data_IF_367684117107
#
_entry.id   IF_367684117107
#
_cell.length_a   1.000
_cell.length_b   1.000
_cell.length_c   1.000
_cell.angle_alpha   90.00
_cell.angle_beta   90.00
_cell.angle_gamma   90.00
#
_symmetry.space_group_name_H-M   'P 1'
#
loop_
_entity.id
_entity.type
_entity.pdbx_description
1 polymer ?
#
# COMPACT_ATOMS: atom_id res chain seq x y z
N UNK A 1 -6.80 65.71 -52.79
CA UNK A 1 -6.23 65.25 -51.72
C UNK A 1 -6.37 65.18 -50.07
N UNK A 2 -7.15 66.20 -49.46
CA UNK A 2 -7.33 66.35 -48.19
C UNK A 2 -9.11 66.14 -48.25
N UNK A 3 -9.97 66.43 -49.36
CA UNK A 3 -10.94 65.30 -49.24
C UNK A 3 -11.01 64.23 -49.63
N UNK A 4 -10.25 63.85 -50.03
CA UNK A 4 -10.33 61.76 -50.83
C UNK A 4 -9.83 61.26 -49.19
N UNK A 5 -9.07 62.29 -48.23
CA UNK A 5 -8.37 61.80 -46.98
C UNK A 5 -9.83 61.54 -45.55
N UNK A 6 -10.25 62.14 -46.25
CA UNK A 6 -11.83 62.63 -45.32
C UNK A 6 -12.93 61.32 -45.86
N UNK A 7 -13.00 61.71 -46.92
CA UNK A 7 -13.92 60.59 -47.77
C UNK A 7 -13.47 58.77 -46.75
N UNK A 8 -12.15 58.58 -46.90
CA UNK A 8 -11.65 57.44 -46.21
C UNK A 8 -11.94 57.12 -44.51
N UNK A 9 -11.67 58.35 -43.71
CA UNK A 9 -12.02 58.57 -42.67
C UNK A 9 -13.65 58.23 -42.52
N UNK A 10 -14.16 58.49 -43.12
CA UNK A 10 -15.43 58.73 -42.85
C UNK A 10 -16.03 57.00 -42.78
N UNK A 11 -15.91 56.32 -44.04
CA UNK A 11 -15.88 55.42 -44.92
C UNK A 11 -15.30 54.48 -43.90
N UNK A 12 -14.20 54.56 -43.18
CA UNK A 12 -13.60 53.57 -42.43
C UNK A 12 -14.50 53.60 -40.90
N UNK A 13 -14.42 54.49 -40.65
CA UNK A 13 -15.40 55.01 -39.07
C UNK A 13 -16.89 54.53 -39.34
N UNK A 14 -17.42 54.39 -40.53
CA UNK A 14 -18.90 53.44 -40.81
C UNK A 14 -18.87 52.27 -40.86
N UNK A 15 -17.44 51.40 -41.42
CA UNK A 15 -17.42 50.24 -41.44
C UNK A 15 -16.99 49.66 -40.13
N UNK A 16 -15.75 50.71 -39.17
CA UNK A 16 -15.81 49.92 -37.94
C UNK A 16 -16.76 49.84 -37.09
N UNK A 17 -18.09 50.53 -37.49
CA UNK A 17 -19.47 50.63 -36.62
C UNK A 17 -20.17 49.14 -36.54
N UNK A 18 -20.11 48.34 -38.02
CA UNK A 18 -20.30 47.46 -38.21
C UNK A 18 -19.94 46.13 -38.02
N UNK A 19 -18.31 46.27 -37.54
CA UNK A 19 -17.74 45.36 -36.89
C UNK A 19 -18.04 44.78 -35.99
N UNK A 20 -18.26 43.25 -35.48
CA UNK A 20 -19.03 42.15 -34.75
C UNK A 20 -18.22 41.04 -33.80
N UNK A 21 -16.93 41.10 -34.76
CA UNK A 21 -16.21 39.61 -34.39
C UNK A 21 -15.06 40.49 -34.74
N UNK A 22 -13.66 39.57 -34.21
CA UNK A 22 -12.23 39.90 -34.38
C UNK A 22 -11.65 39.09 -35.39
N UNK A 23 -12.36 38.38 -36.61
CA UNK A 23 -11.93 38.19 -37.96
C UNK A 23 -12.85 39.42 -38.84
N UNK A 24 -13.82 39.84 -38.64
CA UNK A 24 -14.11 41.53 -39.16
C UNK A 24 -13.50 42.68 -39.03
N UNK A 25 -13.36 42.17 -37.75
CA UNK A 25 -12.12 43.50 -37.49
C UNK A 25 -10.99 43.55 -37.96
N UNK A 26 -10.27 42.38 -38.43
CA UNK A 26 -9.00 41.89 -39.41
C UNK A 26 -9.35 42.44 -40.57
N UNK A 27 -10.30 42.21 -41.27
CA UNK A 27 -10.64 42.23 -42.75
C UNK A 27 -10.62 43.64 -42.63
N UNK A 28 -11.27 44.68 -41.55
CA UNK A 28 -11.28 46.32 -41.56
C UNK A 28 -10.00 46.91 -41.63
N UNK A 29 -8.96 45.78 -40.77
CA UNK A 29 -7.28 46.20 -41.01
C UNK A 29 -6.62 46.25 -41.78
N UNK A 30 -6.61 45.08 -42.23
CA UNK A 30 -6.47 44.46 -44.13
C UNK A 30 -6.94 46.19 -45.29
N UNK A 31 -7.92 45.99 -45.25
CA UNK A 31 -8.99 47.23 -46.31
C UNK A 31 -8.23 48.53 -45.99
N UNK A 32 -7.90 48.66 -44.64
CA UNK A 32 -7.56 50.37 -44.47
C UNK A 32 -6.35 50.71 -44.25
N UNK A 33 -5.92 49.56 -43.08
CA UNK A 33 -4.50 49.92 -42.66
C UNK A 33 -3.49 48.76 -43.37
N UNK A 34 -3.61 48.06 -44.22
CA UNK A 34 -3.09 46.77 -44.76
C UNK A 34 -1.92 47.46 -46.09
N UNK A 35 -0.90 47.14 -46.10
CA UNK A 35 0.37 47.11 -46.97
C UNK A 35 -0.17 47.77 -48.43
N UNK A 36 -1.33 47.25 -48.98
CA UNK A 36 -2.00 47.15 -50.14
C UNK A 36 -3.05 48.59 -50.21
N UNK A 37 -3.46 49.03 -49.23
CA UNK A 37 -5.11 49.71 -48.65
C UNK A 37 -4.59 51.05 -49.55
N UNK A 38 -5.62 51.57 -50.06
CA UNK A 38 -5.51 53.03 -50.57
C UNK A 38 -4.72 54.32 -49.34
N UNK A 39 -5.12 54.13 -48.02
CA UNK A 39 -4.23 55.06 -47.22
C UNK A 39 -2.49 54.51 -47.23
N UNK A 40 -2.26 53.52 -47.65
CA UNK A 40 -0.60 52.67 -47.42
C UNK A 40 -0.32 53.53 -48.84
N UNK A 41 -1.03 52.99 -49.64
CA UNK A 41 -0.43 53.98 -50.85
C UNK A 41 -0.29 55.44 -51.17
N UNK A 42 -0.92 56.01 -50.31
CA UNK A 42 -1.24 57.64 -50.74
C UNK A 42 -0.21 58.62 -50.73
N UNK A 43 0.82 58.14 -49.45
CA UNK A 43 2.12 58.80 -49.61
C UNK A 43 3.01 58.41 -51.30
N UNK A 44 3.02 57.68 -51.85
CA UNK A 44 3.18 57.72 -53.30
C UNK A 44 2.71 58.86 -54.29
N UNK A 45 1.69 59.72 -54.21
CA UNK A 45 0.97 60.74 -54.68
C UNK A 45 1.78 61.93 -53.90
N UNK A 46 2.52 61.92 -53.07
CA UNK A 46 3.34 63.13 -52.52
C UNK A 46 4.30 63.35 -53.73
N UNK A 47 4.88 62.84 -54.70
CA UNK A 47 5.84 62.73 -55.27
C UNK A 47 5.57 64.08 -56.28
N UNK A 48 4.59 65.24 -56.76
CA UNK A 48 4.52 65.84 -57.52
C UNK A 48 4.17 67.07 -56.80
N UNK A 49 4.16 67.44 -55.49
CA UNK A 49 3.40 68.31 -54.46
C UNK A 49 4.63 69.30 -54.13
N UNK A 50 4.15 70.52 -54.25
CA UNK A 50 5.19 71.35 -53.68
C UNK A 50 5.76 71.31 -52.07
N UNK A 51 6.99 71.78 -51.91
CA UNK A 51 7.21 71.41 -50.44
C UNK A 51 6.00 72.28 -49.32
N UNK A 52 5.08 73.10 -49.41
CA UNK A 52 4.85 73.84 -48.57
C UNK A 52 3.31 72.88 -48.58
N UNK A 53 2.77 72.29 -49.49
CA UNK A 53 1.73 71.68 -49.99
C UNK A 53 2.22 69.60 -49.09
N UNK A 54 3.24 69.59 -49.39
CA UNK A 54 3.71 68.09 -48.87
C UNK A 54 4.03 67.99 -47.11
N UNK A 55 4.23 69.75 -46.38
CA UNK A 55 4.26 69.59 -45.03
C UNK A 55 2.75 69.33 -44.68
N UNK A 56 1.44 70.21 -45.30
CA UNK A 56 -0.06 70.33 -44.89
C UNK A 56 -0.54 68.91 -45.19
N UNK A 57 -0.24 68.48 -46.56
CA UNK A 57 -1.35 67.20 -46.47
C UNK A 57 -0.64 65.75 -45.77
N UNK A 58 1.39 65.89 -45.58
CA UNK A 58 1.50 64.99 -44.84
C UNK A 58 1.32 64.87 -43.69
N UNK A 59 0.73 65.92 -42.78
CA UNK A 59 0.47 66.03 -41.25
C UNK A 59 -0.66 65.43 -40.93
N UNK A 60 -1.76 66.24 -42.26
CA UNK A 60 -3.14 65.09 -41.94
C UNK A 60 -3.24 64.05 -42.09
N UNK A 61 -2.58 63.44 -43.23
CA UNK A 61 -2.20 62.06 -43.30
C UNK A 61 -1.92 61.44 -42.19
N UNK A 62 -0.84 61.89 -41.53
CA UNK A 62 -0.53 60.97 -40.03
C UNK A 62 -1.21 61.05 -38.99
N UNK A 63 -1.79 61.62 -39.23
CA UNK A 63 -3.18 62.54 -37.88
C UNK A 63 -4.12 61.43 -38.17
N UNK A 64 -4.71 61.21 -39.67
CA UNK A 64 -5.88 60.19 -39.83
C UNK A 64 -5.31 58.52 -39.71
N UNK A 65 -4.09 58.25 -40.24
CA UNK A 65 -3.33 57.34 -39.90
C UNK A 65 -3.31 56.66 -38.14
N UNK A 66 -2.54 57.76 -37.18
CA UNK A 66 -2.68 57.40 -36.29
C UNK A 66 -4.26 57.35 -35.73
N UNK A 67 -5.49 58.60 -36.01
CA UNK A 67 -6.26 58.29 -35.22
C UNK A 67 -7.00 56.74 -35.73
N UNK A 68 -6.81 56.47 -37.16
CA UNK A 68 -7.89 54.89 -37.78
C UNK A 68 -6.58 53.37 -36.63
N UNK A 69 -5.79 53.80 -36.70
CA UNK A 69 -4.88 52.99 -35.79
C UNK A 69 -5.49 52.64 -34.50
N UNK A 70 -5.45 54.08 -33.82
CA UNK A 70 -5.79 54.34 -32.47
C UNK A 70 -7.90 53.39 -31.86
N UNK A 71 -8.42 53.58 -33.03
CA UNK A 71 -9.49 53.14 -33.55
C UNK A 71 -9.61 51.65 -33.38
N UNK A 72 -8.52 51.18 -34.27
CA UNK A 72 -8.56 49.64 -34.36
C UNK A 72 -8.10 49.12 -32.91
N UNK A 73 -7.42 49.77 -31.97
CA UNK A 73 -6.63 49.14 -31.28
C UNK A 73 -7.83 48.99 -30.21
N UNK A 74 -8.39 49.87 -29.66
CA UNK A 74 -9.69 50.32 -28.78
C UNK A 74 -10.99 49.08 -29.09
N UNK A 75 -11.07 48.92 -30.74
CA UNK A 75 -12.00 47.99 -31.03
C UNK A 75 -11.59 46.09 -30.97
N UNK A 76 -10.43 46.11 -30.97
CA UNK A 76 -9.88 44.69 -30.60
C UNK A 76 -9.96 44.95 -29.05
N UNK A 77 -9.61 45.28 -28.12
CA UNK A 77 -9.82 45.44 -26.45
C UNK A 77 -11.31 45.06 -26.06
N UNK A 78 -11.90 46.03 -27.21
CA UNK A 78 -13.51 45.70 -26.49
C UNK A 78 -13.79 44.23 -26.87
N UNK A 79 -13.71 43.69 -28.56
CA UNK A 79 -14.12 42.64 -28.58
C UNK A 79 -13.29 40.92 -27.97
N UNK A 80 -11.73 41.60 -27.60
CA UNK A 80 -11.25 40.23 -26.98
C UNK A 80 -11.69 40.61 -25.17
N UNK A 81 -12.88 40.05 -25.01
CA UNK A 81 -13.41 39.63 -23.65
C UNK A 81 -12.04 38.33 -23.20
N UNK A 82 -11.76 38.51 -21.94
CA UNK A 82 -11.12 37.97 -21.32
C UNK A 82 -12.11 36.59 -20.86
N UNK A 83 -11.75 35.47 -21.87
CA UNK A 83 -12.59 34.09 -21.44
C UNK A 83 -12.21 33.94 -20.09
N UNK A 84 -13.04 34.29 -18.87
CA UNK A 84 -12.49 33.41 -17.51
C UNK A 84 -12.96 32.00 -17.89
N UNK A 85 -12.01 31.02 -17.80
CA UNK A 85 -12.30 30.10 -18.03
C UNK A 85 -13.03 29.26 -16.21
N UNK A 86 -13.69 29.44 -15.64
CA UNK A 86 -14.55 29.07 -14.57
C UNK A 86 -13.92 27.52 -14.44
N UNK A 87 -12.82 27.16 -13.85
CA UNK A 87 -12.10 25.89 -13.90
C UNK A 87 -12.17 25.55 -12.15
N UNK A 88 -13.10 25.17 -11.53
CA UNK A 88 -13.37 24.13 -10.40
C UNK A 88 -12.12 23.32 -9.95
N UNK A 89 -11.27 23.70 -9.28
CA UNK A 89 -10.06 23.61 -8.49
C UNK A 89 -10.69 22.08 -7.35
N UNK A 90 -11.91 22.21 -6.85
CA UNK A 90 -12.44 21.59 -6.15
C UNK A 90 -12.82 20.48 -6.39
N UNK A 91 -12.91 20.17 -8.10
CA UNK A 91 -13.55 18.83 -8.97
C UNK A 91 -12.25 17.77 -8.72
N UNK A 92 -13.34 16.64 -7.85
CA UNK A 92 -12.09 15.44 -7.71
C UNK A 92 -11.41 14.61 -8.35
N UNK A 93 -11.65 15.27 -9.86
CA UNK A 93 -11.01 14.85 -11.09
C UNK A 93 -11.70 13.23 -11.39
N UNK A 94 -10.79 12.05 -12.05
CA UNK A 94 -11.15 10.99 -12.09
C UNK A 94 -10.49 9.96 -11.30
N UNK A 95 -10.95 8.95 -10.59
CA UNK A 95 -10.29 8.86 -9.44
C UNK A 95 -9.53 7.24 -10.29
N UNK A 96 -8.46 7.68 -9.65
CA UNK A 96 -7.41 6.10 -9.79
C UNK A 96 -7.48 5.26 -8.66
N UNK A 97 -8.35 4.07 -8.74
CA UNK A 97 -8.07 2.70 -7.89
C UNK A 97 -6.68 2.20 -8.03
N UNK A 98 -5.74 2.37 -6.92
CA UNK A 98 -4.63 1.75 -6.60
C UNK A 98 -4.91 0.17 -6.12
N UNK A 99 -4.49 -0.92 -6.27
CA UNK A 99 -4.85 -2.49 -6.15
C UNK A 99 -4.20 -2.30 -4.63
N UNK A 100 -5.15 -2.72 -3.91
CA UNK A 100 -4.69 -2.86 -2.10
C UNK A 100 -4.51 -4.51 -2.13
N UNK A 101 -3.51 -4.57 -1.24
CA UNK A 101 -3.22 -6.07 -0.61
C UNK A 101 -3.82 -6.49 0.19
N UNK A 102 -4.87 -7.85 0.72
CA UNK A 102 -5.82 -8.58 1.80
C UNK A 102 -4.64 -8.02 3.54
N UNK A 103 -5.73 -7.87 4.16
CA UNK A 103 -4.85 -7.94 5.33
C UNK A 103 -3.96 -9.10 5.58
N UNK A 104 -4.40 -10.01 5.56
CA UNK A 104 -3.39 -11.30 5.49
C UNK A 104 -2.27 -11.21 5.62
N UNK A 105 -1.61 -10.50 3.89
CA UNK A 105 -1.01 -10.44 2.80
C UNK A 105 -0.40 -9.37 3.98
N UNK A 106 -0.81 -8.45 3.59
CA UNK A 106 0.06 -7.04 4.13
C UNK A 106 0.32 -7.08 5.70
N UNK A 107 0.32 -8.05 6.34
CA UNK A 107 0.12 -8.06 7.90
C UNK A 107 1.62 -9.47 7.90
N UNK A 108 1.40 -10.43 6.92
CA UNK A 108 2.55 -11.42 6.62
C UNK A 108 3.67 -10.75 6.19
N UNK A 109 3.54 -10.28 5.34
CA UNK A 109 4.57 -9.32 4.92
C UNK A 109 5.40 -8.71 6.05
N UNK A 110 4.95 -7.33 6.37
CA UNK A 110 5.12 -6.77 7.89
C UNK A 110 5.92 -7.93 8.76
N UNK A 111 5.85 -8.80 9.35
CA UNK A 111 5.75 -9.72 10.20
C UNK A 111 7.28 -10.52 9.56
N UNK A 112 7.10 -11.40 8.05
CA UNK A 112 8.54 -11.75 7.85
C UNK A 112 9.57 -10.39 7.24
N UNK A 113 9.63 -9.38 7.27
CA UNK A 113 10.18 -8.25 7.29
C UNK A 113 10.63 -8.06 8.88
N UNK A 114 10.13 -7.86 9.98
CA UNK A 114 10.51 -8.43 11.21
C UNK A 114 11.38 -8.67 11.67
N UNK A 115 10.91 -10.43 11.27
CA UNK A 115 11.81 -11.50 11.56
C UNK A 115 13.17 -11.71 10.43
N UNK A 116 13.43 -11.17 9.22
CA UNK A 116 14.41 -10.79 8.53
C UNK A 116 15.76 -9.99 9.25
N UNK A 117 15.21 -9.12 9.88
CA UNK A 117 15.43 -7.94 10.36
C UNK A 117 16.30 -8.58 11.83
N UNK A 118 15.43 -9.31 12.73
CA UNK A 118 16.00 -10.21 13.65
C UNK A 118 17.02 -11.26 13.06
N UNK A 119 17.09 -11.13 12.04
CA UNK A 119 18.22 -12.78 11.36
C UNK A 119 17.75 -13.76 11.24
N UNK A 120 16.56 -14.14 10.57
CA UNK A 120 15.77 -15.46 10.37
C UNK A 120 15.86 -15.54 8.96
N UNK A 121 15.92 -16.55 8.38
CA UNK A 121 15.39 -17.13 7.27
C UNK A 121 14.09 -17.43 7.20
N UNK A 122 13.44 -16.99 5.95
CA UNK A 122 11.70 -17.41 5.85
C UNK A 122 12.26 -18.65 4.46
N UNK A 123 11.35 -19.58 5.11
CA UNK A 123 11.22 -21.34 4.92
C UNK A 123 9.82 -20.98 4.05
N UNK A 124 9.76 -21.75 3.09
CA UNK A 124 8.51 -21.57 2.00
C UNK A 124 8.44 -23.47 2.56
N UNK A 125 6.85 -24.08 2.24
CA UNK A 125 6.97 -25.22 2.86
C UNK A 125 5.72 -25.70 2.12
N UNK A 126 5.35 -27.12 1.92
CA UNK A 126 4.05 -27.54 1.56
C UNK A 126 2.75 -27.79 2.22
N UNK A 127 2.02 -27.46 1.79
CA UNK A 127 0.88 -27.84 2.73
C UNK A 127 0.37 -29.28 2.80
N UNK A 128 0.82 -30.28 2.18
CA UNK A 128 0.33 -32.15 2.07
C UNK A 128 1.74 -32.66 2.56
N UNK A 129 1.81 -32.57 3.65
CA UNK A 129 3.19 -33.44 4.46
C UNK A 129 2.59 -35.14 4.71
N UNK A 130 3.60 -35.56 5.57
CA UNK A 130 3.72 -36.83 5.53
C UNK A 130 3.53 -36.94 7.46
N UNK A 131 2.73 -37.83 7.56
CA UNK A 131 2.68 -38.30 9.17
C UNK A 131 4.06 -38.19 10.52
N UNK A 132 4.87 -38.39 9.51
CA UNK A 132 5.99 -38.16 10.16
C UNK A 132 6.90 -36.79 9.98
N UNK A 133 6.45 -35.79 9.20
CA UNK A 133 6.81 -34.67 9.21
C UNK A 133 5.95 -34.10 10.05
N UNK A 134 4.81 -34.40 10.74
CA UNK A 134 3.47 -33.81 11.09
C UNK A 134 3.30 -33.64 12.91
N UNK A 135 4.01 -35.31 13.32
CA UNK A 135 3.89 -35.48 14.37
C UNK A 135 5.17 -36.90 14.67
N UNK A 136 5.27 -37.48 14.11
CA UNK A 136 6.64 -38.70 14.93
C UNK A 136 7.83 -37.87 15.30
N UNK A 137 8.38 -36.75 14.06
CA UNK A 137 9.70 -35.68 14.27
C UNK A 137 9.52 -35.01 15.38
N UNK A 138 8.44 -35.16 15.88
CA UNK A 138 8.13 -33.74 17.14
C UNK A 138 7.94 -34.39 18.16
N UNK A 139 8.22 -35.88 18.07
CA UNK A 139 8.11 -36.29 19.59
C UNK A 139 6.40 -36.71 19.48
N UNK A 140 5.55 -37.20 18.81
CA UNK A 140 4.05 -37.38 18.98
C UNK A 140 4.19 -38.54 18.56
N UNK A 141 4.31 -40.17 18.74
CA UNK A 141 4.19 -41.25 18.59
C UNK A 141 2.62 -41.30 18.06
N UNK A 142 2.34 -42.51 17.77
CA UNK A 142 0.96 -42.81 16.70
C UNK A 142 -0.15 -42.85 17.88
N UNK A 143 0.20 -43.52 19.20
CA UNK A 143 -0.95 -43.34 20.03
C UNK A 143 -0.74 -42.00 21.43
N UNK A 144 -0.27 -41.15 20.72
CA UNK A 144 0.05 -39.90 21.58
C UNK A 144 -0.88 -38.76 21.94
N UNK A 145 -1.74 -38.62 22.77
CA UNK A 145 -3.42 -37.88 22.94
C UNK A 145 -2.89 -36.60 22.31
N UNK A 146 -1.89 -35.81 21.99
CA UNK A 146 -1.42 -34.69 21.74
C UNK A 146 -1.91 -34.83 20.01
N UNK A 147 -1.94 -36.03 19.37
CA UNK A 147 -2.32 -36.13 18.24
C UNK A 147 -4.01 -35.94 17.97
N UNK A 148 -4.72 -36.07 19.05
CA UNK A 148 -6.10 -35.58 19.01
C UNK A 148 -6.67 -34.58 19.22
N UNK A 149 -5.32 -33.55 19.75
CA UNK A 149 -5.76 -32.11 19.88
C UNK A 149 -5.82 -31.47 18.94
N UNK A 150 -5.38 -31.47 17.34
CA UNK A 150 -5.25 -31.15 15.77
C UNK A 150 -6.09 -31.29 15.17
N UNK A 151 -7.09 -32.42 15.22
CA UNK A 151 -8.47 -32.26 14.18
C UNK A 151 -7.68 -32.44 12.80
N UNK A 152 -7.32 -33.60 12.91
CA UNK A 152 -6.54 -33.99 11.68
C UNK A 152 -7.19 -34.55 10.24
N UNK A 153 -6.91 -33.01 9.16
CA UNK A 153 -7.63 -33.80 7.09
C UNK A 153 -6.15 -34.89 7.04
N UNK A 154 -7.06 -35.79 7.15
CA UNK A 154 -6.25 -36.84 6.65
C UNK A 154 -6.69 -37.66 4.99
N UNK A 155 -5.74 -37.51 4.35
CA UNK A 155 -5.91 -38.23 2.94
C UNK A 155 -6.08 -39.82 2.80
N UNK A 156 -6.92 -39.78 1.64
CA UNK A 156 -7.22 -41.17 1.38
C UNK A 156 -6.04 -42.71 1.46
N UNK A 157 -5.61 -41.70 0.43
CA UNK A 157 -4.36 -42.39 -0.53
C UNK A 157 -3.29 -41.09 -0.96
N UNK A 158 -2.37 -41.30 -1.03
CA UNK A 158 -1.31 -42.11 -0.57
C UNK A 158 -1.71 -42.19 1.30
N UNK A 159 -1.31 -43.28 1.82
CA UNK A 159 -1.83 -43.92 3.19
C UNK A 159 -0.49 -42.97 4.20
N UNK A 160 -1.06 -42.10 4.95
CA UNK A 160 -0.29 -41.29 5.92
C UNK A 160 0.24 -39.98 5.10
N UNK A 161 -0.47 -39.08 4.32
CA UNK A 161 -0.57 -37.93 3.91
C UNK A 161 -1.50 -37.38 5.09
N UNK A 162 -1.23 -36.11 5.17
CA UNK A 162 -2.14 -35.07 5.33
C UNK A 162 -1.90 -33.64 5.21
N UNK A 163 -3.09 -33.14 5.50
CA UNK A 163 -3.00 -31.45 5.59
C UNK A 163 -2.24 -31.22 6.67
N UNK A 164 -1.48 -30.23 7.04
CA UNK A 164 -0.67 -29.96 8.34
C UNK A 164 -1.45 -29.40 8.77
N UNK A 165 -1.25 -29.82 10.30
CA UNK A 165 -2.16 -28.76 11.51
C UNK A 165 -1.46 -27.97 11.83
N UNK A 166 0.04 -27.98 11.47
CA UNK A 166 0.83 -26.68 12.60
C UNK A 166 2.01 -26.55 11.18
N UNK A 167 2.73 -25.63 11.18
CA UNK A 167 4.09 -24.89 10.56
C UNK A 167 5.59 -26.21 11.13
N UNK A 168 5.19 -26.72 12.11
CA UNK A 168 6.30 -27.20 12.62
C UNK A 168 6.48 -28.56 12.68
N UNK A 169 5.93 -29.29 11.38
CA UNK A 169 6.25 -30.22 10.46
C UNK A 169 7.28 -29.81 9.65
N UNK A 170 7.80 -28.69 9.46
CA UNK A 170 8.85 -27.99 8.24
C UNK A 170 10.29 -27.59 9.29
N UNK A 171 9.90 -27.99 10.73
CA UNK A 171 11.53 -27.36 11.32
C UNK A 171 12.30 -28.33 11.62
N UNK A 172 11.82 -29.76 11.57
CA UNK A 172 13.27 -31.17 11.36
C UNK A 172 13.89 -31.01 9.54
N UNK A 173 12.83 -31.04 9.20
CA UNK A 173 13.20 -30.63 7.29
C UNK A 173 14.48 -29.33 7.41
N UNK A 174 14.04 -28.67 8.39
CA UNK A 174 14.64 -27.35 8.04
C UNK A 174 16.39 -27.55 8.79
N UNK A 175 16.19 -28.39 9.77
CA UNK A 175 17.63 -28.39 10.63
C UNK A 175 18.11 -29.25 9.51
N UNK A 176 17.55 -30.37 9.43
CA UNK A 176 18.27 -31.19 8.44
C UNK A 176 18.95 -30.61 6.91
N UNK A 177 18.39 -29.51 6.65
CA UNK A 177 18.84 -29.07 5.52
C UNK A 177 19.66 -27.86 5.74
N UNK A 178 19.84 -26.83 7.07
CA UNK A 178 20.50 -26.05 7.48
C UNK A 178 20.94 -26.47 8.57
N UNK A 179 22.13 -26.46 9.09
CA UNK A 179 23.23 -27.01 9.87
C UNK A 179 22.94 -25.85 10.99
N UNK A 180 22.80 -26.18 12.03
CA UNK A 180 23.16 -25.25 13.17
C UNK A 180 24.99 -24.56 13.13
N UNK A 181 24.74 -23.20 13.33
CA UNK A 181 23.86 -22.51 13.99
C UNK A 181 22.96 -21.88 12.80
N UNK A 182 21.52 -21.85 13.55
CA UNK A 182 20.79 -21.53 12.30
C UNK A 182 19.32 -20.95 13.12
N UNK A 183 18.54 -20.26 12.80
CA UNK A 183 17.81 -19.58 12.87
C UNK A 183 17.01 -19.49 11.88
N UNK A 184 14.95 -19.96 11.76
CA UNK A 184 14.13 -19.50 10.33
C UNK A 184 12.81 -19.36 10.88
N UNK A 185 12.21 -18.71 10.04
CA UNK A 185 10.91 -19.18 9.96
C UNK A 185 10.08 -19.49 8.97
N UNK A 186 8.84 -20.40 9.67
CA UNK A 186 7.83 -21.28 8.81
C UNK A 186 6.80 -20.79 8.54
N UNK A 187 6.10 -19.32 7.84
CA UNK A 187 5.32 -18.85 7.61
C UNK A 187 4.09 -19.63 6.57
N UNK A 188 2.67 -20.03 6.84
CA UNK A 188 1.65 -20.57 6.22
C UNK A 188 0.40 -21.47 6.34
N UNK A 189 -0.33 -21.73 5.84
CA UNK A 189 -1.49 -22.28 5.58
C UNK A 189 -1.64 -22.90 6.55
N UNK A 190 -2.07 -23.49 7.67
CA UNK A 190 -2.69 -24.89 8.56
C UNK A 190 -3.94 -25.44 8.33
N UNK A 191 -4.54 -26.44 8.80
CA UNK A 191 -5.26 -26.99 8.15
C UNK A 191 -6.13 -27.92 9.18
N UNK A 192 -7.23 -27.50 10.02
CA UNK A 192 -7.62 -28.19 11.04
C UNK A 192 -9.20 -28.23 10.81
N UNK A 193 -9.91 -29.65 11.25
CA UNK A 193 -11.22 -30.14 10.71
C UNK A 193 -11.83 -29.54 12.18
N UNK A 194 -12.08 -27.96 12.07
CA UNK A 194 -12.76 -27.32 13.47
C UNK A 194 -13.81 -26.70 12.48
N UNK A 195 -14.82 -27.17 13.43
CA UNK A 195 -16.59 -26.17 12.89
C UNK A 195 -16.08 -24.43 12.91
N UNK A 196 -16.04 -23.83 11.69
CA UNK A 196 -15.63 -22.14 11.02
C UNK A 196 -17.20 -21.64 12.12
N UNK A 197 -16.36 -20.82 12.99
CA UNK A 197 -17.26 -19.97 13.70
C UNK A 197 -16.35 -18.64 14.29
N UNK A 198 -16.72 -17.76 15.22
CA UNK A 198 -16.34 -16.09 15.07
C UNK A 198 -14.71 -16.33 15.82
N UNK A 199 -14.16 -17.56 15.58
CA UNK A 199 -12.96 -17.52 16.47
C UNK A 199 -12.60 -18.57 15.76
N UNK A 200 -12.54 -19.55 15.11
CA UNK A 200 -12.07 -21.03 14.42
C UNK A 200 -12.23 -20.92 13.27
N UNK A 201 -11.40 -21.24 11.98
CA UNK A 201 -11.76 -21.88 11.02
C UNK A 201 -10.89 -23.01 10.71
N UNK A 202 -11.19 -23.64 9.61
CA UNK A 202 -10.81 -24.54 8.92
C UNK A 202 -9.28 -24.45 8.71
N UNK A 203 -9.08 -23.34 7.71
CA UNK A 203 -7.85 -22.91 7.04
C UNK A 203 -7.14 -21.61 7.95
N UNK A 204 -6.13 -21.60 8.42
CA UNK A 204 -5.50 -20.52 9.04
C UNK A 204 -4.25 -20.31 8.50
N UNK A 205 -3.70 -18.97 9.07
CA UNK A 205 -1.91 -19.00 8.95
C UNK A 205 -1.61 -19.09 10.35
N UNK A 206 -0.47 -19.97 10.49
CA UNK A 206 0.60 -19.83 11.10
C UNK A 206 1.86 -19.78 10.91
N UNK A 207 2.71 -19.08 12.23
CA UNK A 207 4.08 -18.10 12.03
C UNK A 207 4.70 -19.01 12.64
N UNK A 208 5.40 -19.83 12.51
CA UNK A 208 6.38 -20.70 13.26
C UNK A 208 7.97 -20.02 12.70
N UNK A 209 8.71 -20.04 14.56
CA UNK A 209 9.93 -19.60 14.57
C UNK A 209 11.09 -20.90 14.87
N UNK A 210 12.21 -20.89 14.59
CA UNK A 210 13.09 -22.03 15.03
C UNK A 210 14.91 -21.44 15.30
N UNK A 211 15.13 -21.47 16.51
CA UNK A 211 16.79 -21.09 16.23
C UNK A 211 17.16 -22.61 17.36
N UNK A 212 18.35 -22.41 16.73
CA UNK A 212 19.52 -24.11 17.09
C UNK A 212 20.41 -23.21 17.17
N UNK A 213 21.43 -23.21 18.22
CA UNK A 213 22.71 -23.27 18.41
C UNK A 213 23.74 -23.09 19.95
N UNK A 214 24.50 -22.79 19.44
CA UNK A 214 25.54 -23.49 21.17
C UNK A 214 25.15 -22.66 22.54
N UNK A 215 24.48 -22.04 21.99
CA UNK A 215 24.18 -20.66 23.20
C UNK A 215 22.83 -20.03 22.92
N UNK A 216 21.94 -21.01 22.44
CA UNK A 216 20.49 -20.55 22.45
C UNK A 216 19.86 -20.73 23.90
N UNK A 217 19.29 -19.89 24.22
CA UNK A 217 18.63 -20.30 25.78
C UNK A 217 17.22 -19.21 25.46
N UNK A 218 16.20 -19.33 26.61
CA UNK A 218 14.83 -19.09 26.95
C UNK A 218 15.23 -17.48 26.96
N UNK A 219 16.30 -16.66 27.47
CA UNK A 219 16.11 -15.22 27.27
C UNK A 219 16.40 -14.85 25.95
N UNK A 220 16.82 -15.94 25.26
CA UNK A 220 16.68 -14.93 24.04
C UNK A 220 15.69 -15.39 23.05
N UNK A 221 14.58 -16.23 23.46
CA UNK A 221 13.24 -16.36 23.18
C UNK A 221 12.62 -15.21 24.02
N UNK A 222 12.51 -14.85 24.74
CA UNK A 222 12.04 -13.96 25.76
C UNK A 222 12.25 -12.68 24.78
N UNK A 223 13.67 -12.50 24.70
CA UNK A 223 14.07 -11.32 23.98
C UNK A 223 13.25 -10.91 22.27
N UNK A 224 13.09 -11.95 21.59
CA UNK A 224 12.61 -11.98 20.00
C UNK A 224 11.06 -12.12 20.26
N UNK A 225 10.52 -12.39 21.53
CA UNK A 225 9.06 -12.13 21.58
C UNK A 225 8.85 -10.59 22.23
N UNK A 226 9.72 -9.90 22.77
CA UNK A 226 10.15 -8.40 23.08
C UNK A 226 9.76 -7.81 21.96
N UNK A 227 10.79 -7.69 21.10
CA UNK A 227 11.02 -6.88 19.83
C UNK A 227 9.86 -7.62 19.04
N UNK A 228 9.45 -8.49 18.72
CA UNK A 228 8.52 -8.88 17.90
C UNK A 228 7.30 -8.15 17.87
N UNK A 229 6.70 -8.19 19.10
CA UNK A 229 5.82 -7.91 19.32
C UNK A 229 5.56 -6.32 19.50
N UNK A 230 6.44 -5.49 20.12
CA UNK A 230 6.97 -4.10 20.25
C UNK A 230 6.65 -3.67 18.84
N UNK A 231 7.17 -4.72 17.88
CA UNK A 231 7.40 -3.69 16.26
C UNK A 231 6.51 -4.11 15.83
N UNK A 232 5.63 -5.32 16.08
CA UNK A 232 4.43 -5.62 15.20
C UNK A 232 2.97 -4.44 15.71
N UNK A 233 3.15 -4.52 17.07
CA UNK A 233 1.85 -3.60 17.47
C UNK A 233 2.25 -2.60 17.53
N UNK A 234 3.39 -1.88 17.43
CA UNK A 234 3.74 -0.36 17.49
C UNK A 234 3.67 -0.30 19.03
N UNK A 235 3.38 -0.62 19.92
CA UNK A 235 3.23 -0.30 21.43
C UNK A 235 4.29 -1.29 22.46
N UNK A 236 4.32 -0.67 23.13
CA UNK A 236 5.09 -1.45 24.59
C UNK A 236 4.02 -2.00 25.07
N UNK A 237 4.67 -3.07 24.96
CA UNK A 237 3.39 -4.25 25.42
C UNK A 237 4.31 -5.15 26.83
N UNK A 238 3.83 -5.37 27.82
CA UNK A 238 4.21 -6.34 28.67
C UNK A 238 3.93 -7.72 28.10
N UNK A 239 4.59 -8.87 28.06
CA UNK A 239 4.64 -10.39 28.25
C UNK A 239 4.36 -11.12 29.17
N UNK A 240 3.89 -12.25 29.42
CA UNK A 240 4.04 -13.01 30.21
C UNK A 240 3.94 -14.33 29.54
N UNK A 241 4.91 -15.33 30.21
CA UNK A 241 5.16 -16.75 29.98
C UNK A 241 4.76 -17.60 30.77
N UNK A 242 3.69 -18.53 30.98
CA UNK A 242 2.86 -19.14 31.66
C UNK A 242 3.31 -20.83 31.12
N UNK A 243 3.88 -21.61 32.32
CA UNK A 243 4.30 -23.03 31.94
C UNK A 243 3.10 -23.80 31.36
N UNK A 244 3.27 -24.17 30.14
CA UNK A 244 2.01 -25.43 29.54
C UNK A 244 3.08 -26.00 28.71
N UNK A 245 2.63 -27.15 27.84
CA UNK A 245 2.80 -28.81 27.59
C UNK A 245 2.30 -28.21 25.75
N UNK A 246 3.99 -28.71 25.30
CA UNK A 246 3.96 -29.27 23.81
C UNK A 246 4.87 -30.41 23.83
N UNK A 247 4.56 -31.36 23.36
CA UNK A 247 5.66 -32.54 22.81
C UNK A 247 6.73 -32.29 22.46
N UNK A 248 6.86 -31.52 21.55
CA UNK A 248 8.15 -30.86 20.64
C UNK A 248 9.28 -30.13 21.88
N UNK A 249 8.69 -29.59 23.06
CA UNK A 249 9.62 -28.66 23.57
C UNK A 249 9.26 -28.73 24.90
N UNK A 250 10.68 -28.38 25.39
CA UNK A 250 10.95 -28.39 26.89
C UNK A 250 12.16 -27.83 27.83
N UNK A 251 11.63 -26.53 28.64
CA UNK A 251 10.60 -26.05 28.94
C UNK A 251 9.75 -25.55 28.00
N UNK A 252 8.22 -25.84 28.17
CA UNK A 252 6.85 -25.26 27.06
C UNK A 252 6.33 -23.99 28.33
N UNK A 253 6.12 -23.27 27.06
CA UNK A 253 5.80 -22.16 27.79
C UNK A 253 4.62 -21.87 26.82
N UNK A 254 2.94 -21.46 27.10
CA UNK A 254 2.32 -20.05 26.36
C UNK A 254 2.63 -18.36 27.19
N UNK A 255 2.42 -18.01 25.63
CA UNK A 255 2.63 -16.24 25.66
C UNK A 255 1.42 -15.75 25.52
N UNK A 256 1.38 -14.96 26.83
CA UNK A 256 0.30 -13.56 26.70
C UNK A 256 0.63 -12.26 26.65
N UNK A 257 -0.37 -11.88 26.12
CA UNK A 257 0.43 -10.33 25.77
C UNK A 257 -0.95 -9.22 27.15
N UNK A 258 -0.59 -8.42 27.55
CA UNK A 258 -1.42 -7.12 28.37
C UNK A 258 -2.11 -6.55 27.28
N UNK A 259 -3.48 -6.90 27.26
CA UNK A 259 -4.88 -6.17 26.24
C UNK A 259 -4.43 -5.36 25.71
N UNK A 260 -4.53 -5.02 24.29
CA UNK A 260 -4.94 -4.11 23.86
C UNK A 260 -5.61 -2.73 23.91
N UNK A 261 -6.56 -3.41 24.28
CA UNK A 261 -7.56 -2.49 24.59
C UNK A 261 -8.09 -1.48 25.98
N UNK A 262 -7.96 -2.40 26.86
CA UNK A 262 -8.27 -2.05 28.77
C UNK A 262 -6.54 -1.99 28.68
N UNK A 263 -5.74 -1.84 28.23
CA UNK A 263 -4.38 -1.60 28.90
C UNK A 263 -4.14 -2.86 30.16
N UNK A 264 -4.88 -4.22 30.41
CA UNK A 264 -4.58 -4.77 31.64
C UNK A 264 -5.49 -4.63 32.27
N UNK A 265 -6.42 -3.89 32.40
CA UNK A 265 -7.49 -3.43 33.33
C UNK A 265 -8.40 -4.32 33.20
N UNK A 266 -8.56 -5.13 32.02
CA UNK A 266 -9.50 -6.34 31.68
C UNK A 266 -11.30 -5.32 31.22
N UNK A 267 -11.49 -6.32 30.58
CA UNK A 267 -12.64 -6.05 29.27
C UNK A 267 -13.30 -7.66 28.75
N UNK A 268 -14.23 -7.46 28.04
CA UNK A 268 -14.81 -8.73 27.51
C UNK A 268 -14.15 -9.62 26.18
N UNK A 269 -13.15 -8.53 25.55
CA UNK A 269 -12.32 -9.37 24.87
C UNK A 269 -11.41 -10.30 25.38
N UNK A 270 -10.53 -9.97 26.91
CA UNK A 270 -9.73 -10.67 27.52
C UNK A 270 -10.26 -11.44 28.75
N UNK A 271 -11.63 -11.05 28.46
CA UNK A 271 -12.98 -11.96 29.37
C UNK A 271 -12.49 -11.51 31.48
N UNK A 272 -12.30 -10.54 30.95
CA UNK A 272 -11.80 -9.59 32.27
C UNK A 272 -10.10 -10.34 33.06
N UNK A 273 -9.61 -10.88 31.47
CA UNK A 273 -8.25 -11.17 32.66
C UNK A 273 -6.93 -10.39 32.76
N UNK A 274 -7.17 -9.34 31.72
CA UNK A 274 -6.24 -8.11 31.36
C UNK A 274 -5.32 -9.01 30.54
N UNK A 275 -5.41 -9.90 30.24
CA UNK A 275 -4.14 -10.78 29.04
C UNK A 275 -5.04 -11.80 28.00
N UNK A 276 -3.83 -11.61 27.27
CA UNK A 276 -4.46 -12.14 26.07
C UNK A 276 -3.23 -13.37 25.67
N UNK A 277 -3.86 -14.42 25.07
CA UNK A 277 -2.76 -15.40 25.06
C UNK A 277 -2.71 -15.33 23.38
N UNK A 278 -1.34 -15.22 22.63
CA UNK A 278 -0.89 -15.05 21.26
C UNK A 278 -0.19 -15.96 21.12
N UNK A 279 0.56 -16.62 21.37
CA UNK A 279 1.76 -17.76 20.93
C UNK A 279 1.73 -19.08 21.67
N UNK A 280 2.31 -20.06 21.42
CA UNK A 280 3.09 -21.02 22.20
C UNK A 280 4.23 -21.15 21.82
N UNK A 281 5.39 -21.28 22.88
CA UNK A 281 6.40 -22.04 22.81
C UNK A 281 7.43 -22.55 23.51
N UNK A 282 8.99 -22.53 23.30
CA UNK A 282 9.52 -23.45 24.23
C UNK A 282 10.73 -23.88 23.85
N UNK A 283 11.34 -24.31 25.16
CA UNK A 283 12.98 -24.61 24.02
C UNK A 283 12.46 -25.72 23.82
N UNK A 284 13.65 -26.20 22.46
CA UNK A 284 13.35 -27.52 21.76
C UNK A 284 13.69 -28.88 22.34
N UNK A 285 12.67 -29.73 22.28
CA UNK A 285 12.74 -31.15 23.22
C UNK A 285 14.27 -31.95 22.61
N UNK A 286 14.93 -32.51 23.69
CA UNK A 286 16.02 -33.46 22.82
C UNK A 286 15.66 -33.96 21.86
N UNK A 287 14.66 -34.79 22.04
CA UNK A 287 14.57 -35.82 21.00
C UNK A 287 14.34 -35.28 19.60
N UNK A 288 13.64 -33.70 19.56
CA UNK A 288 13.35 -33.19 17.83
C UNK A 288 14.85 -33.15 17.52
N UNK A 289 15.90 -32.53 18.18
CA UNK A 289 16.63 -32.07 17.93
C UNK A 289 17.73 -33.64 17.59
N UNK A 290 17.72 -34.85 18.11
CA UNK A 290 17.73 -35.89 17.55
C UNK A 290 17.27 -36.49 16.54
N UNK A 291 16.32 -36.25 16.18
CA UNK A 291 15.30 -36.00 15.09
C UNK A 291 16.18 -36.01 13.67
N UNK A 292 16.61 -34.35 13.93
CA UNK A 292 17.19 -33.60 13.02
C UNK A 292 18.56 -33.97 12.71
N UNK A 293 19.16 -35.26 13.70
CA UNK A 293 20.75 -35.43 13.75
C UNK A 293 21.69 -34.65 14.20
N UNK A 294 21.31 -33.68 15.03
CA UNK A 294 21.80 -32.83 15.87
C UNK A 294 22.09 -32.76 17.24
N UNK A 295 23.83 -32.99 17.78
CA UNK A 295 23.65 -33.46 19.30
C UNK A 295 23.21 -32.57 20.25
N UNK A 296 21.95 -32.83 21.20
CA UNK A 296 21.37 -32.03 21.89
C UNK A 296 22.62 -31.57 23.84
N UNK A 297 23.57 -32.00 23.35
CA UNK A 297 25.07 -32.19 24.56
C UNK A 297 25.63 -31.02 24.38
N UNK A 298 25.68 -30.73 22.80
CA UNK A 298 26.02 -29.00 22.52
C UNK A 298 25.63 -28.36 21.67
N UNK A 299 24.19 -28.61 21.19
CA UNK A 299 23.43 -26.96 20.89
C UNK A 299 21.84 -27.41 20.97
N UNK A 300 21.52 -26.57 21.52
CA UNK A 300 20.49 -25.83 21.95
C UNK A 300 19.62 -25.33 21.67
N UNK A 301 18.25 -25.16 21.41
CA UNK A 301 17.28 -23.83 20.72
C UNK A 301 15.77 -23.57 21.29
N UNK A 302 15.35 -22.80 20.59
CA UNK A 302 14.11 -22.74 21.00
C UNK A 302 13.25 -22.32 19.66
N UNK A 303 11.64 -23.14 19.75
CA UNK A 303 10.90 -22.85 19.06
C UNK A 303 9.78 -22.03 19.43
N UNK A 304 8.59 -21.21 18.21
CA UNK A 304 7.39 -20.90 19.01
C UNK A 304 6.55 -20.96 17.17
N UNK A 305 5.54 -20.44 17.93
CA UNK A 305 4.24 -20.27 17.48
C UNK A 305 3.51 -19.57 16.89
N UNK A 306 2.58 -18.62 16.37
CA UNK A 306 1.97 -17.64 16.55
C UNK A 306 0.74 -17.81 15.54
N UNK A 307 -0.43 -17.77 15.68
CA UNK A 307 -1.65 -17.50 14.76
C UNK A 307 -1.46 -16.18 14.04
N UNK A 308 -1.48 -15.61 12.80
CA UNK A 308 -1.88 -14.62 12.07
C UNK A 308 -2.66 -14.08 12.26
N UNK A 309 -3.91 -14.90 11.98
CA UNK A 309 -5.35 -14.14 12.43
C UNK A 309 -5.14 -13.76 13.57
N UNK A 310 -5.11 -13.88 14.26
CA UNK A 310 -4.84 -13.66 15.67
C UNK A 310 -4.47 -12.30 16.65
N UNK A 311 -3.25 -12.21 15.43
CA UNK A 311 -2.55 -11.00 15.40
C UNK A 311 -3.01 -9.86 14.69
N UNK A 312 -3.82 -10.07 13.93
CA UNK A 312 -4.37 -9.27 12.71
C UNK A 312 -5.85 -8.44 13.44
N UNK A 313 -6.46 -9.59 13.60
CA UNK A 313 -7.97 -8.91 14.86
C UNK A 313 -7.26 -8.62 15.72
N UNK A 314 -6.64 -8.64 16.72
CA UNK A 314 -5.66 -8.05 17.89
C UNK A 314 -5.29 -6.22 17.35
N UNK A 315 -4.68 -6.43 16.41
CA UNK A 315 -4.30 -5.19 15.39
C UNK A 315 -5.42 -4.23 15.30
N UNK A 316 -6.21 -4.75 14.97
CA UNK A 316 -7.76 -4.11 13.31
C UNK A 316 -8.64 -3.88 14.54
N UNK A 317 -8.77 -4.44 15.73
CA UNK A 317 -9.78 -4.51 16.96
C UNK A 317 -10.98 -5.72 15.95
N UNK A 318 -10.57 -6.58 15.14
CA UNK A 318 -11.79 -7.16 14.32
C UNK A 318 -12.44 -8.55 14.68
N UNK A 319 -13.41 -8.26 15.39
CA UNK A 319 -14.30 -9.18 16.29
C UNK A 319 -14.80 -10.88 15.54
N UNK A 320 -14.22 -11.18 13.67
CA UNK A 320 -14.75 -12.40 13.95
C UNK A 320 -13.23 -12.87 12.37
N UNK A 321 -12.88 -14.36 12.66
CA UNK A 321 -11.94 -14.08 11.88
C UNK A 321 -12.41 -14.85 9.76
N UNK A 322 -13.95 -14.60 10.55
CA UNK A 322 -14.44 -15.23 9.25
C UNK A 322 -14.06 -14.05 8.01
N UNK A 323 -14.12 -12.45 8.06
CA UNK A 323 -14.27 -11.38 8.01
C UNK A 323 -12.52 -11.45 7.04
N UNK A 324 -11.41 -11.83 7.67
CA UNK A 324 -10.37 -11.75 7.09
C UNK A 324 -9.92 -13.27 5.62
N UNK A 325 -10.41 -13.95 5.57
CA UNK A 325 -11.23 -14.55 4.32
C UNK A 325 -12.69 -14.34 3.44
N UNK A 326 -13.16 -13.51 4.30
CA UNK A 326 -14.21 -13.05 2.98
C UNK A 326 -14.00 -12.29 2.01
N UNK A 327 -14.01 -12.68 0.51
CA UNK A 327 -14.17 -11.66 -0.37
C UNK A 327 -14.43 -10.30 -0.09
N UNK A 328 -15.00 -10.03 0.78
CA UNK A 328 -15.86 -8.51 1.13
C UNK A 328 -14.24 -7.55 1.03
N UNK A 329 -14.59 -7.12 -0.32
CA UNK A 329 -13.43 -5.69 -0.59
C UNK A 329 -13.40 -4.81 0.17
N UNK A 330 -14.50 -4.31 1.08
CA UNK A 330 -14.48 -3.60 2.11
C UNK A 330 -13.87 -3.77 3.71
N UNK A 331 -13.42 -4.81 3.53
CA UNK A 331 -12.11 -5.13 4.63
C UNK A 331 -11.09 -5.04 4.82
N UNK A 332 -10.72 -4.40 3.29
CA UNK A 332 -9.23 -4.26 2.99
C UNK A 332 -9.34 -3.30 2.97
N UNK A 333 -10.15 -2.36 3.26
CA UNK A 333 -10.04 -0.95 3.65
C UNK A 333 -9.81 -0.14 4.90
N UNK A 334 -10.02 -1.01 5.77
CA UNK A 334 -9.11 -0.83 6.96
C UNK A 334 -7.57 -0.66 7.15
#
# INVERSE_FOLDING_TARGET
MIEELEKIKKSALKELNSVKNLDDLEKWRVNFLGRKSFLANFPKQFKNLSPEEKVRIGSFYNQIKTELETLYQNKKEELSQKIEVLFDFDHPGSKFSFPSLPLIQTNLKRIIDIFRDLGFYVIDSNYLVSEYENFDSLNMPPYHPARDMWDTIWLKKPNKYLLRTHTSAFQVPFLLKFKPPVRGIVPGKVFRFEATDARHDFEFYQIEGISVSENSNFSHLRFIFKEFFKRYFEKNLEIRFRPSYFPFTEPSVEVDLSCLLCQGKGCLVCKFSGWLEVAGAGMIHPFVLKQAKIDPNKFQGYAFGTGLERLIMLKYEINDIRLLHSADLRTNEI
#
